data_IF_364035846776
#
_entry.id   IF_364035846776
#
_cell.length_a   1.000
_cell.length_b   1.000
_cell.length_c   1.000
_cell.angle_alpha   90.00
_cell.angle_beta   90.00
_cell.angle_gamma   90.00
#
_symmetry.space_group_name_H-M   'P 1'
#
loop_
_entity.id
_entity.type
_entity.pdbx_description
1 polymer ?
#
# COMPACT_ATOMS: atom_id res chain seq x y z
N UNK A 1 5.37 17.86 77.17
CA UNK A 1 6.44 18.96 77.15
C UNK A 1 7.65 18.05 77.42
N UNK A 2 8.64 18.63 76.71
CA UNK A 2 9.07 19.27 75.57
C UNK A 2 9.90 19.15 74.42
N UNK A 3 9.14 19.10 73.37
CA UNK A 3 10.24 20.03 72.24
C UNK A 3 11.16 19.26 71.14
N UNK A 4 10.53 18.32 70.26
CA UNK A 4 10.47 19.18 69.16
C UNK A 4 11.61 20.02 68.33
N UNK A 5 12.02 20.06 67.33
CA UNK A 5 12.87 20.67 66.45
C UNK A 5 12.83 19.74 65.01
N UNK A 6 12.24 20.43 64.04
CA UNK A 6 11.40 20.07 62.88
C UNK A 6 13.09 19.82 61.63
N UNK A 7 12.65 18.77 60.85
CA UNK A 7 13.73 18.95 59.39
C UNK A 7 12.25 18.81 58.59
N UNK A 8 12.02 19.60 57.89
CA UNK A 8 11.47 19.89 56.75
C UNK A 8 11.73 18.93 55.53
N UNK A 9 10.73 17.37 55.01
CA UNK A 9 11.07 17.12 54.21
C UNK A 9 9.79 17.97 52.92
N UNK A 10 10.65 18.64 52.12
CA UNK A 10 10.04 18.99 50.46
C UNK A 10 9.83 18.14 50.10
N UNK A 11 8.26 17.82 49.43
CA UNK A 11 7.45 17.36 49.26
C UNK A 11 7.58 17.07 47.77
N UNK A 12 8.96 16.89 46.73
CA UNK A 12 8.55 17.27 45.69
C UNK A 12 7.47 16.48 45.06
N UNK A 13 6.55 16.27 44.48
CA UNK A 13 5.84 15.58 43.45
C UNK A 13 6.30 15.98 42.49
N UNK A 14 6.82 13.82 42.22
CA UNK A 14 7.57 13.59 41.03
C UNK A 14 6.18 13.42 40.22
N UNK A 15 5.87 14.12 39.08
CA UNK A 15 4.82 14.15 37.81
C UNK A 15 5.28 13.06 37.18
N UNK A 16 4.47 12.01 37.70
CA UNK A 16 4.76 10.99 35.95
C UNK A 16 4.74 11.55 34.99
N UNK A 17 5.59 12.06 34.10
CA UNK A 17 5.31 12.19 32.63
C UNK A 17 5.89 11.26 31.85
N UNK A 18 4.68 9.72 32.33
CA UNK A 18 4.97 8.46 31.14
C UNK A 18 3.64 8.97 30.05
N UNK A 19 4.02 9.80 29.20
CA UNK A 19 3.14 9.78 28.16
C UNK A 19 4.28 10.33 26.66
N UNK A 20 4.74 9.39 26.21
CA UNK A 20 5.96 9.39 25.26
C UNK A 20 4.42 10.03 23.90
N UNK A 21 4.45 11.11 23.46
CA UNK A 21 4.03 11.46 22.40
C UNK A 21 4.08 11.22 21.14
N UNK A 22 3.01 9.67 20.71
CA UNK A 22 2.71 9.75 19.39
C UNK A 22 1.92 10.77 19.09
N UNK A 23 1.86 11.94 19.14
CA UNK A 23 1.37 13.52 19.09
C UNK A 23 2.30 14.39 18.06
N UNK A 24 2.88 13.65 16.51
CA UNK A 24 2.52 14.77 16.03
C UNK A 24 1.75 14.42 15.09
N UNK A 25 0.34 14.54 14.93
CA UNK A 25 -0.68 14.38 14.09
C UNK A 25 -0.26 15.73 12.77
N UNK A 26 0.04 14.49 11.55
CA UNK A 26 -0.29 15.32 10.07
C UNK A 26 -0.70 16.50 10.17
N UNK A 27 -0.32 17.79 10.80
CA UNK A 27 -0.53 18.99 10.43
C UNK A 27 0.44 19.60 9.15
N UNK A 28 -0.49 19.15 8.14
CA UNK A 28 0.18 20.31 6.76
C UNK A 28 0.11 21.95 7.08
N UNK A 29 1.22 22.08 6.80
CA UNK A 29 1.29 23.20 6.84
C UNK A 29 0.34 24.37 6.46
N UNK A 30 -0.16 25.29 6.42
CA UNK A 30 -0.84 26.21 5.75
C UNK A 30 -0.50 26.73 4.33
N UNK A 31 0.78 26.50 3.65
CA UNK A 31 0.68 26.14 2.90
C UNK A 31 1.97 25.42 2.51
N UNK A 32 2.00 23.99 2.06
CA UNK A 32 2.74 23.26 1.51
C UNK A 32 3.63 23.37 0.47
N UNK A 33 5.23 22.95 0.77
CA UNK A 33 6.26 23.35 -0.25
C UNK A 33 5.83 23.03 -0.97
N UNK A 34 5.81 23.54 -2.12
CA UNK A 34 5.92 23.07 -3.68
C UNK A 34 6.71 21.72 -4.26
N UNK A 35 6.54 20.78 -4.97
CA UNK A 35 6.91 19.96 -5.64
C UNK A 35 8.69 20.27 -5.97
N UNK A 36 8.70 21.19 -6.66
CA UNK A 36 10.19 22.03 -7.15
C UNK A 36 10.82 21.74 -5.06
N UNK A 37 10.37 22.45 -4.04
CA UNK A 37 11.06 23.32 -2.88
C UNK A 37 11.14 21.84 -2.15
N UNK A 38 10.15 20.95 -1.83
CA UNK A 38 9.98 19.72 -0.84
C UNK A 38 10.74 18.38 -1.85
N UNK A 39 11.86 19.56 -3.41
CA UNK A 39 12.50 17.79 -3.54
C UNK A 39 13.83 17.36 -2.84
N UNK A 40 13.46 15.88 -2.45
CA UNK A 40 14.65 15.68 -1.20
C UNK A 40 15.78 15.97 -1.48
N UNK A 41 16.64 16.04 -2.75
CA UNK A 41 17.96 16.38 -3.66
C UNK A 41 18.38 17.82 -3.20
N UNK A 42 16.48 19.13 -3.20
CA UNK A 42 16.83 20.11 -2.91
C UNK A 42 17.21 20.95 -1.50
N UNK A 43 16.45 19.58 -0.77
CA UNK A 43 16.36 19.76 0.86
C UNK A 43 18.04 19.92 1.17
N UNK A 44 18.32 18.81 0.69
CA UNK A 44 19.67 18.00 1.31
C UNK A 44 19.31 16.95 2.17
N UNK A 45 18.41 16.27 2.12
CA UNK A 45 18.20 14.98 2.97
C UNK A 45 19.08 14.15 2.81
N UNK A 46 19.22 13.21 3.81
CA UNK A 46 19.93 12.43 3.78
C UNK A 46 21.27 12.30 2.71
N UNK A 47 21.76 13.67 2.51
CA UNK A 47 23.31 14.25 1.72
C UNK A 47 24.17 14.37 3.25
N UNK A 48 25.35 13.81 2.08
CA UNK A 48 26.57 14.13 3.19
C UNK A 48 27.36 12.36 3.66
N UNK A 49 28.49 12.30 4.09
CA UNK A 49 28.71 11.28 4.79
C UNK A 49 29.73 11.76 6.09
N UNK A 50 29.12 11.26 7.31
CA UNK A 50 27.45 11.54 7.33
C UNK A 50 26.50 12.81 7.04
N UNK A 51 25.71 12.45 6.95
CA UNK A 51 24.58 13.55 6.46
C UNK A 51 24.55 14.35 8.29
N UNK A 52 24.18 15.91 7.72
CA UNK A 52 24.46 16.34 9.09
C UNK A 52 23.33 16.25 9.78
N UNK A 53 23.04 16.42 11.39
CA UNK A 53 21.94 16.00 11.78
C UNK A 53 20.36 16.15 12.01
N UNK A 54 20.19 17.85 11.18
CA UNK A 54 19.40 18.53 10.74
C UNK A 54 18.52 17.91 9.66
N UNK A 55 19.45 17.09 8.88
CA UNK A 55 19.14 16.32 7.81
C UNK A 55 18.77 14.48 7.38
N UNK A 56 18.93 14.44 8.92
CA UNK A 56 18.52 12.62 9.22
C UNK A 56 17.47 12.44 9.04
N UNK A 57 16.86 11.36 8.21
CA UNK A 57 15.83 10.40 8.26
C UNK A 57 16.10 9.37 8.61
N UNK A 58 15.91 8.99 9.71
CA UNK A 58 15.83 7.35 10.59
C UNK A 58 15.39 7.01 11.92
N UNK A 59 15.49 5.49 12.02
CA UNK A 59 15.02 5.18 13.59
C UNK A 59 15.66 5.90 14.61
N UNK A 60 15.04 6.06 15.97
CA UNK A 60 13.70 5.74 15.86
C UNK A 60 12.53 7.03 15.91
N UNK A 61 13.13 7.68 15.01
CA UNK A 61 12.56 9.10 14.71
C UNK A 61 11.27 8.47 14.16
N UNK A 62 9.89 8.75 14.64
CA UNK A 62 8.36 8.53 13.75
C UNK A 62 8.22 9.41 12.82
N UNK A 63 8.88 10.41 12.66
CA UNK A 63 8.39 11.66 11.21
C UNK A 63 8.58 11.65 10.19
N UNK A 64 9.50 10.24 9.85
CA UNK A 64 10.05 9.88 8.55
C UNK A 64 9.00 9.61 7.66
N UNK A 65 7.37 9.74 7.88
CA UNK A 65 6.42 9.55 7.26
C UNK A 65 5.93 10.69 7.09
N UNK A 66 6.53 11.65 7.70
CA UNK A 66 5.95 13.33 7.75
C UNK A 66 6.38 14.18 6.05
N UNK A 67 5.26 14.79 5.74
CA UNK A 67 5.35 15.84 4.45
C UNK A 67 6.65 17.17 5.33
N UNK A 68 8.30 17.17 4.51
CA UNK A 68 8.25 16.49 2.80
C UNK A 68 9.43 15.28 3.67
N UNK A 69 9.47 14.96 4.43
CA UNK A 69 10.63 14.03 4.73
C UNK A 69 10.21 12.48 4.21
N UNK A 70 8.46 12.15 3.86
CA UNK A 70 7.67 11.00 3.33
C UNK A 70 8.36 11.38 2.02
N UNK A 71 8.64 12.58 0.78
CA UNK A 71 9.32 12.21 -0.15
C UNK A 71 10.67 11.69 -0.57
N UNK A 72 11.88 11.28 0.15
CA UNK A 72 12.87 10.79 0.46
C UNK A 72 12.48 9.55 0.83
N UNK A 73 11.62 9.34 1.90
CA UNK A 73 11.41 7.92 2.79
C UNK A 73 10.58 7.31 1.66
N UNK A 74 9.56 7.52 0.63
CA UNK A 74 9.01 6.44 -0.02
C UNK A 74 9.82 5.89 -1.40
N UNK A 75 11.10 6.35 -0.91
CA UNK A 75 12.07 5.50 -2.23
C UNK A 75 13.32 5.21 -2.00
N UNK A 76 13.06 4.97 -0.53
CA UNK A 76 14.33 5.01 0.78
C UNK A 76 13.85 3.72 1.69
N UNK A 77 12.37 3.36 1.44
CA UNK A 77 12.12 2.15 2.77
C UNK A 77 12.81 1.45 3.47
N UNK A 78 13.68 0.67 2.12
CA UNK A 78 14.65 -0.46 3.02
C UNK A 78 15.57 0.04 4.07
N UNK A 79 15.33 1.26 3.19
CA UNK A 79 17.19 1.85 4.86
C UNK A 79 16.58 2.08 6.20
N UNK A 80 15.19 1.88 6.33
CA UNK A 80 14.14 2.33 7.42
C UNK A 80 13.53 1.05 8.46
N UNK A 81 13.00 0.23 7.19
CA UNK A 81 12.65 -0.90 7.80
C UNK A 81 13.12 -1.90 7.47
N UNK A 82 13.07 -3.42 8.00
CA UNK A 82 13.41 -4.70 7.40
C UNK A 82 12.53 -4.94 6.29
N UNK A 83 12.79 -5.68 5.32
CA UNK A 83 12.48 -5.86 3.95
C UNK A 83 12.28 -7.43 3.93
N UNK A 84 11.18 -8.11 3.25
CA UNK A 84 11.84 -9.45 2.68
C UNK A 84 11.53 -9.48 1.15
N UNK A 85 12.60 -9.83 0.36
CA UNK A 85 12.64 -9.97 -1.25
C UNK A 85 11.89 -10.56 -2.38
N UNK A 86 11.04 -9.86 -3.18
CA UNK A 86 10.47 -10.15 -4.40
C UNK A 86 11.59 -10.22 -5.60
N UNK A 87 12.06 -11.36 -5.63
CA UNK A 87 12.87 -11.87 -6.46
C UNK A 87 12.37 -11.91 -7.79
N UNK A 88 13.42 -10.80 -8.95
CA UNK A 88 13.03 -10.91 -10.48
C UNK A 88 14.08 -12.56 -10.89
N UNK A 89 14.20 -13.15 -10.04
CA UNK A 89 15.05 -14.14 -10.74
C UNK A 89 16.74 -13.83 -10.96
N UNK A 90 16.85 -15.28 -11.48
CA UNK A 90 18.54 -14.73 -12.65
C UNK A 90 18.76 -14.38 -14.07
N UNK A 91 17.39 -14.82 -14.56
CA UNK A 91 17.23 -14.14 -15.95
C UNK A 91 17.54 -12.96 -16.41
N UNK A 92 18.02 -12.77 -17.78
CA UNK A 92 18.13 -11.50 -18.27
C UNK A 92 16.61 -10.55 -18.12
N UNK A 93 16.84 -9.37 -17.77
CA UNK A 93 15.49 -8.64 -18.17
C UNK A 93 14.94 -8.84 -19.50
N UNK A 94 13.67 -8.49 -20.03
CA UNK A 94 13.34 -8.42 -21.30
C UNK A 94 12.79 -7.27 -21.36
N UNK A 95 13.47 -6.41 -21.84
CA UNK A 95 13.87 -4.79 -22.25
C UNK A 95 12.29 -4.44 -22.90
N UNK A 96 11.76 -3.10 -22.13
CA UNK A 96 10.27 -2.55 -22.78
C UNK A 96 10.88 -2.28 -24.41
N UNK A 97 9.95 -2.05 -25.21
CA UNK A 97 10.34 -1.28 -26.62
C UNK A 97 9.59 0.26 -26.61
N UNK A 98 10.23 0.79 -27.34
CA UNK A 98 10.03 2.63 -26.56
C UNK A 98 9.63 3.19 -27.97
N UNK A 99 9.37 4.16 -28.19
CA UNK A 99 8.84 5.05 -29.39
C UNK A 99 7.86 5.92 -28.47
N UNK A 100 9.25 7.28 -27.84
CA UNK A 100 8.73 8.38 -27.01
C UNK A 100 7.67 9.41 -27.30
N UNK A 101 6.61 10.15 -27.02
CA UNK A 101 5.91 11.07 -27.50
C UNK A 101 6.41 12.47 -26.70
N UNK A 102 7.07 13.26 -26.74
CA UNK A 102 7.25 14.46 -26.22
C UNK A 102 5.51 15.61 -26.08
N UNK A 103 5.48 15.15 -27.15
CA UNK A 103 3.99 16.35 -27.76
C UNK A 103 2.76 15.90 -26.39
N UNK A 104 3.37 14.62 -25.60
CA UNK A 104 1.90 13.93 -24.19
C UNK A 104 2.39 15.25 -23.61
N UNK A 105 3.53 15.64 -23.12
CA UNK A 105 3.42 17.00 -22.03
C UNK A 105 2.91 18.44 -22.46
N UNK A 106 1.90 18.19 -23.61
CA UNK A 106 1.75 19.76 -23.89
C UNK A 106 -0.04 19.51 -23.94
N UNK A 107 -0.37 18.22 -23.59
CA UNK A 107 -1.87 17.76 -23.85
C UNK A 107 -2.65 18.49 -22.40
N UNK A 108 -3.54 19.18 -22.72
CA UNK A 108 -4.46 20.15 -22.04
C UNK A 108 -6.02 19.77 -21.39
N UNK A 109 -5.59 19.15 -20.37
CA UNK A 109 -7.27 19.18 -19.60
C UNK A 109 -7.47 19.74 -18.05
N UNK A 110 -8.99 19.90 -17.83
CA UNK A 110 -9.54 20.33 -16.99
C UNK A 110 -8.98 19.64 -15.75
N UNK A 111 -8.58 20.11 -14.51
CA UNK A 111 -8.57 19.00 -13.61
C UNK A 111 -10.06 18.64 -12.56
N UNK A 112 -10.23 17.44 -12.12
CA UNK A 112 -11.75 17.88 -11.25
C UNK A 112 -12.05 18.89 -10.36
N UNK A 113 -12.99 19.20 -10.36
CA UNK A 113 -13.05 20.65 -9.46
C UNK A 113 -12.61 21.73 -10.25
N UNK A 114 -11.66 22.18 -10.87
CA UNK A 114 -10.88 23.12 -11.14
C UNK A 114 -11.59 23.81 -12.36
N UNK A 115 -12.10 25.23 -12.54
CA UNK A 115 -12.38 26.01 -13.43
C UNK A 115 -10.86 26.11 -14.75
N UNK A 116 -9.48 26.39 -14.30
CA UNK A 116 -8.57 26.43 -15.35
C UNK A 116 -8.07 25.32 -15.91
N UNK A 117 -7.88 25.09 -17.02
CA UNK A 117 -6.53 24.01 -17.61
C UNK A 117 -5.61 24.17 -17.31
N UNK A 118 -4.91 22.72 -17.19
CA UNK A 118 -3.31 22.69 -16.95
C UNK A 118 -2.74 21.58 -17.86
N UNK A 119 -1.82 21.37 -18.50
CA UNK A 119 -0.94 20.49 -18.95
C UNK A 119 -0.69 19.41 -18.35
N UNK A 120 -0.25 18.52 -18.96
CA UNK A 120 0.36 16.89 -18.76
C UNK A 120 1.46 17.02 -17.84
N UNK A 121 2.44 18.06 -18.13
CA UNK A 121 3.64 18.29 -17.23
C UNK A 121 3.35 19.14 -16.09
N UNK A 122 2.60 20.49 -16.07
CA UNK A 122 2.01 20.67 -15.08
C UNK A 122 1.96 19.93 -13.62
N UNK A 123 0.52 18.92 -14.78
CA UNK A 123 -0.10 18.21 -13.46
C UNK A 123 0.92 17.07 -12.28
N UNK A 124 1.75 16.67 -13.20
CA UNK A 124 2.95 16.14 -12.81
C UNK A 124 3.89 16.71 -11.07
N UNK A 125 3.94 18.18 -11.19
CA UNK A 125 4.19 18.62 -10.57
C UNK A 125 3.47 19.23 -9.52
N UNK A 126 2.17 19.30 -10.03
CA UNK A 126 1.04 19.42 -9.11
C UNK A 126 0.58 18.61 -8.36
N UNK A 127 1.18 17.13 -8.46
CA UNK A 127 0.68 16.53 -7.71
C UNK A 127 1.88 15.21 -7.23
N UNK A 128 3.40 16.00 -7.06
CA UNK A 128 4.59 15.66 -6.34
C UNK A 128 4.76 14.23 -7.19
N UNK A 129 4.70 14.10 -8.38
CA UNK A 129 4.67 12.90 -9.20
C UNK A 129 6.41 12.74 -8.91
N UNK A 130 6.65 11.54 -8.82
CA UNK A 130 8.06 10.99 -8.38
C UNK A 130 8.75 10.45 -9.69
N UNK A 131 7.44 9.41 -10.32
CA UNK A 131 7.68 8.80 -11.50
C UNK A 131 6.36 8.39 -12.33
N UNK A 132 6.03 8.71 -13.95
CA UNK A 132 5.36 8.63 -14.60
C UNK A 132 5.77 7.86 -16.13
N UNK A 133 4.60 6.50 -16.37
CA UNK A 133 5.32 5.43 -17.22
C UNK A 133 3.76 5.63 -18.18
N UNK A 134 3.99 5.48 -19.17
CA UNK A 134 2.89 5.15 -19.90
C UNK A 134 2.78 4.32 -20.53
N UNK A 135 2.28 3.32 -21.23
CA UNK A 135 2.79 2.03 -22.15
C UNK A 135 1.09 2.06 -23.02
N UNK A 136 1.54 2.04 -24.39
CA UNK A 136 0.63 2.10 -25.24
C UNK A 136 0.69 1.14 -26.41
N UNK A 137 -0.56 0.34 -26.09
CA UNK A 137 -0.24 -0.91 -27.46
C UNK A 137 1.22 -1.95 -26.66
N UNK A 138 1.56 -1.83 -25.94
CA UNK A 138 2.89 -2.44 -25.67
C UNK A 138 4.29 -1.95 -26.23
N UNK A 139 4.05 -0.85 -26.14
CA UNK A 139 5.39 0.52 -26.31
C UNK A 139 5.11 1.45 -25.09
N UNK A 140 6.28 1.68 -24.79
CA UNK A 140 6.24 2.11 -23.51
C UNK A 140 6.35 4.15 -24.49
N UNK A 141 5.48 5.12 -24.58
CA UNK A 141 5.21 6.28 -24.92
C UNK A 141 5.77 7.35 -24.14
N UNK A 142 6.00 7.35 -22.88
CA UNK A 142 6.35 8.46 -21.97
C UNK A 142 6.65 7.82 -20.76
N UNK A 143 7.23 8.17 -21.01
CA UNK A 143 8.62 7.77 -19.12
C UNK A 143 9.19 9.19 -18.84
N UNK A 144 9.19 9.52 -17.17
CA UNK A 144 9.54 10.71 -16.45
C UNK A 144 10.04 10.25 -14.79
N UNK A 145 11.02 10.63 -14.50
CA UNK A 145 11.02 10.50 -12.98
C UNK A 145 11.63 11.81 -12.62
N UNK A 146 11.31 12.14 -11.19
CA UNK A 146 11.39 13.27 -10.93
C UNK A 146 11.35 12.85 -9.18
N UNK A 147 11.69 14.25 -8.22
CA UNK A 147 11.88 14.00 -6.42
C UNK A 147 13.28 12.83 -6.31
N UNK A 148 12.41 12.18 -5.41
CA UNK A 148 13.65 10.96 -5.13
C UNK A 148 13.96 9.93 -5.79
N UNK A 149 13.10 9.63 -6.89
CA UNK A 149 12.93 8.47 -7.47
C UNK A 149 13.84 8.70 -8.89
N UNK A 150 14.45 7.25 -9.06
CA UNK A 150 15.88 7.17 -10.04
C UNK A 150 15.57 6.11 -11.13
N UNK A 151 15.74 5.99 -12.37
CA UNK A 151 15.72 4.74 -13.07
C UNK A 151 15.75 3.67 -12.36
N UNK A 152 17.03 3.20 -11.69
CA UNK A 152 17.15 2.23 -10.86
C UNK A 152 16.81 2.16 -9.06
N UNK A 153 15.95 3.07 -8.97
CA UNK A 153 15.15 3.30 -7.92
C UNK A 153 13.98 1.99 -7.35
N UNK A 154 13.27 2.14 -6.48
CA UNK A 154 11.98 1.51 -6.05
C UNK A 154 11.79 2.44 -5.80
N UNK A 155 10.55 2.00 -6.26
CA UNK A 155 9.38 3.29 -4.88
C UNK A 155 8.16 2.88 -4.18
N UNK A 156 7.88 2.95 -2.61
CA UNK A 156 6.79 2.39 -2.09
C UNK A 156 5.53 2.41 -3.19
N UNK A 157 5.01 1.53 -3.35
CA UNK A 157 3.37 1.12 -4.12
C UNK A 157 2.31 1.41 -3.35
N UNK A 158 2.48 1.45 -1.47
CA UNK A 158 1.70 1.65 -0.90
C UNK A 158 0.52 0.58 -0.93
N UNK A 159 -0.96 1.01 -0.61
CA UNK A 159 -2.40 0.28 -0.85
C UNK A 159 -1.96 -0.88 -2.98
N UNK A 160 -1.46 -0.13 -3.79
CA UNK A 160 -1.43 -1.07 -4.90
C UNK A 160 -0.72 -2.38 -4.53
N UNK A 161 -0.31 -2.72 -3.42
CA UNK A 161 0.32 -3.96 -2.57
C UNK A 161 -0.71 -4.89 -2.51
N UNK A 162 -2.16 -4.38 -2.61
CA UNK A 162 -3.39 -4.63 -2.12
C UNK A 162 -3.98 -5.98 -3.45
N UNK A 163 -3.64 -5.34 -4.54
CA UNK A 163 -4.33 -5.83 -6.00
C UNK A 163 -3.16 -6.36 -6.55
N UNK A 164 -1.97 -6.74 -6.07
CA UNK A 164 -1.03 -8.05 -5.96
C UNK A 164 -1.52 -8.94 -5.23
N UNK A 165 -1.62 -8.90 -3.97
CA UNK A 165 -2.15 -9.64 -2.67
C UNK A 165 -3.67 -10.44 -3.47
N UNK A 166 -4.56 -9.35 -4.58
CA UNK A 166 -6.00 -9.58 -4.70
C UNK A 166 -5.56 -10.59 -6.17
N UNK A 167 -4.64 -10.11 -6.69
CA UNK A 167 -4.13 -11.16 -8.51
C UNK A 167 -3.72 -12.50 -8.14
N UNK A 168 -3.21 -12.73 -6.74
CA UNK A 168 -2.32 -14.15 -6.07
C UNK A 168 -3.60 -15.02 -5.76
N UNK A 169 -4.60 -14.10 -5.31
CA UNK A 169 -5.75 -14.75 -4.61
C UNK A 169 -6.66 -15.59 -5.99
N UNK A 170 -7.56 -14.52 -7.35
CA UNK A 170 -7.53 -14.87 -8.03
C UNK A 170 -7.13 -15.98 -8.71
N UNK A 171 -6.22 -15.83 -8.73
CA UNK A 171 -4.76 -16.86 -9.59
C UNK A 171 -5.49 -18.48 -8.89
N UNK A 172 -5.60 -18.36 -7.45
CA UNK A 172 -5.50 -19.38 -6.84
C UNK A 172 -6.87 -19.77 -6.57
N UNK A 173 -7.96 -19.02 -6.73
CA UNK A 173 -9.19 -19.50 -6.84
C UNK A 173 -9.62 -19.68 -8.16
N UNK A 174 -8.80 -19.42 -9.60
CA UNK A 174 -8.96 -20.08 -11.44
C UNK A 174 -8.41 -21.38 -10.73
N UNK A 175 -7.22 -21.41 -10.14
CA UNK A 175 -6.34 -22.96 -9.71
C UNK A 175 -7.40 -23.94 -8.55
N UNK A 176 -8.49 -23.75 -8.26
CA UNK A 176 -9.39 -24.37 -7.81
C UNK A 176 -8.35 -24.30 -6.38
N UNK A 177 -7.39 -23.97 -5.61
CA UNK A 177 -6.67 -24.01 -4.80
C UNK A 177 -7.46 -23.67 -3.10
N UNK A 178 -7.93 -22.07 -3.78
CA UNK A 178 -8.96 -21.29 -3.19
C UNK A 178 -10.39 -21.10 -3.13
N UNK A 179 -10.84 -21.57 -2.10
CA UNK A 179 -12.20 -21.57 -2.41
C UNK A 179 -12.61 -20.53 -1.72
N UNK A 180 -13.53 -19.41 -2.82
CA UNK A 180 -13.58 -17.83 -2.22
C UNK A 180 -14.98 -17.62 -1.64
N UNK A 181 -15.84 -18.74 -1.46
CA UNK A 181 -17.10 -18.88 -1.06
C UNK A 181 -17.02 -19.89 0.62
N UNK A 182 -15.75 -20.11 0.76
CA UNK A 182 -15.36 -20.86 2.48
C UNK A 182 -15.55 -19.67 3.01
N UNK A 183 -15.94 -19.82 4.42
CA UNK A 183 -15.85 -19.13 5.72
C UNK A 183 -13.80 -18.86 5.91
N UNK A 184 -13.49 -17.73 6.57
CA UNK A 184 -12.33 -17.93 6.78
C UNK A 184 -11.81 -18.62 7.85
N UNK A 185 -12.36 -18.58 8.61
CA UNK A 185 -12.22 -19.48 10.04
C UNK A 185 -11.87 -21.28 9.44
N UNK A 186 -12.48 -21.65 8.17
CA UNK A 186 -12.34 -22.93 7.74
C UNK A 186 -10.86 -23.53 7.43
N UNK A 187 -10.03 -21.96 6.82
CA UNK A 187 -8.97 -22.31 6.54
C UNK A 187 -8.13 -21.49 7.56
N UNK A 188 -7.65 -20.60 8.37
CA UNK A 188 -7.88 -20.12 9.74
C UNK A 188 -8.13 -20.30 10.68
N UNK A 189 -8.44 -21.45 11.57
CA UNK A 189 -8.91 -21.82 12.70
C UNK A 189 -8.63 -20.82 13.77
N UNK A 190 -7.40 -19.98 13.57
CA UNK A 190 -6.79 -18.73 14.34
C UNK A 190 -7.77 -17.45 14.83
N UNK A 191 -8.92 -17.51 13.70
CA UNK A 191 -9.44 -16.45 13.66
C UNK A 191 -11.02 -16.51 13.75
N UNK A 192 -11.82 -17.66 14.35
CA UNK A 192 -12.46 -18.26 14.48
C UNK A 192 -13.60 -17.20 15.63
N UNK A 193 -12.74 -16.57 16.23
CA UNK A 193 -13.29 -16.01 17.34
C UNK A 193 -13.17 -14.44 16.71
N UNK A 194 -12.77 -13.79 15.81
CA UNK A 194 -12.39 -12.55 14.89
C UNK A 194 -13.61 -11.96 14.16
N UNK A 195 -13.64 -10.87 13.92
CA UNK A 195 -14.78 -10.98 12.80
C UNK A 195 -14.62 -11.38 11.57
N UNK A 196 -13.22 -11.95 11.11
CA UNK A 196 -12.95 -12.50 9.82
C UNK A 196 -13.47 -14.02 9.83
N UNK A 197 -13.65 -14.34 11.09
CA UNK A 197 -13.89 -15.81 11.15
C UNK A 197 -14.79 -16.35 10.29
N UNK A 198 -16.39 -15.71 10.62
CA UNK A 198 -17.94 -15.89 9.69
C UNK A 198 -17.87 -15.01 8.70
N UNK A 199 -16.62 -14.20 7.81
CA UNK A 199 -16.48 -13.48 6.71
C UNK A 199 -16.11 -14.85 5.93
N UNK A 200 -16.88 -14.85 4.29
CA UNK A 200 -15.92 -15.40 3.59
C UNK A 200 -14.92 -15.07 2.61
N UNK A 201 -14.21 -16.01 2.25
CA UNK A 201 -12.99 -15.10 1.49
C UNK A 201 -13.29 -14.42 0.51
N UNK A 202 -14.38 -14.34 -0.20
CA UNK A 202 -14.93 -13.42 -1.14
C UNK A 202 -15.30 -12.02 -0.63
N UNK A 203 -15.79 -11.76 0.70
CA UNK A 203 -16.28 -10.86 1.32
C UNK A 203 -14.89 -10.14 1.52
N UNK A 204 -13.57 -10.98 2.32
CA UNK A 204 -12.14 -10.41 2.07
C UNK A 204 -11.71 -9.70 1.21
N UNK A 205 -12.13 -10.83 -0.17
CA UNK A 205 -11.44 -10.04 -1.49
C UNK A 205 -11.97 -8.75 -1.97
N UNK A 206 -13.41 -8.25 -1.50
CA UNK A 206 -13.69 -7.58 -2.34
C UNK A 206 -13.90 -6.29 -1.13
N UNK A 207 -13.65 -6.54 -0.04
CA UNK A 207 -13.69 -5.74 0.99
C UNK A 207 -15.18 -4.85 1.22
N UNK A 208 -15.83 -5.97 1.55
CA UNK A 208 -17.11 -6.19 2.14
C UNK A 208 -17.45 -6.76 3.52
N UNK A 209 -16.61 -6.44 4.33
CA UNK A 209 -16.58 -6.95 5.50
C UNK A 209 -16.84 -6.12 6.49
N UNK A 210 -17.57 -6.38 7.58
CA UNK A 210 -18.29 -5.29 9.00
C UNK A 210 -17.18 -5.60 9.83
N UNK A 211 -15.80 -4.75 9.67
CA UNK A 211 -15.20 -5.05 10.95
C UNK A 211 -15.07 -3.48 11.58
N UNK A 212 -15.10 -3.72 13.01
CA UNK A 212 -14.77 -2.22 13.99
C UNK A 212 -13.19 -1.81 13.67
N UNK A 213 -13.31 -1.31 13.44
CA UNK A 213 -11.93 -0.63 12.38
C UNK A 213 -12.11 0.63 11.49
N UNK A 214 -11.45 1.27 12.35
CA UNK A 214 -10.78 2.88 11.72
C UNK A 214 -9.54 2.89 10.94
N UNK A 215 -10.07 3.18 9.58
CA UNK A 215 -9.08 3.74 8.72
C UNK A 215 -8.53 5.23 8.47
N UNK A 216 -9.11 6.09 9.28
CA UNK A 216 -8.72 7.59 9.12
C UNK A 216 -7.09 7.54 9.49
N UNK A 217 -6.50 7.91 8.44
CA UNK A 217 -5.20 8.22 8.72
C UNK A 217 -4.90 9.72 9.56
N UNK A 218 -5.86 10.70 9.51
CA UNK A 218 -6.22 11.85 10.21
C UNK A 218 -6.20 11.67 11.48
N UNK A 219 -7.35 11.11 12.13
CA UNK A 219 -7.28 10.52 13.61
C UNK A 219 -6.17 9.86 14.53
N UNK A 220 -5.82 10.53 14.92
CA UNK A 220 -4.70 9.90 15.35
C UNK A 220 -5.27 9.17 16.35
N UNK A 221 -6.14 8.41 16.77
CA UNK A 221 -7.24 7.19 17.62
C UNK A 221 -7.37 6.37 16.54
N UNK A 222 -7.38 6.68 15.81
CA UNK A 222 -8.25 5.28 14.79
C UNK A 222 -7.31 3.93 14.83
N UNK A 223 -7.67 3.06 14.64
CA UNK A 223 -6.95 1.70 14.68
C UNK A 223 -6.06 1.62 13.70
N UNK A 224 -6.03 1.97 12.52
CA UNK A 224 -4.62 2.10 11.55
C UNK A 224 -3.16 2.06 12.76
N UNK A 225 -3.56 3.32 13.57
CA UNK A 225 -2.16 3.30 14.57
C UNK A 225 -1.64 2.16 15.67
N UNK A 226 -3.00 1.55 16.07
CA UNK A 226 -2.75 0.62 17.10
C UNK A 226 -2.62 -0.61 16.14
N UNK A 227 -2.53 -0.83 15.06
CA UNK A 227 -2.05 -1.90 14.05
C UNK A 227 -1.11 -1.83 13.64
N UNK A 228 -0.49 -0.52 13.38
CA UNK A 228 0.79 0.16 12.68
C UNK A 228 1.41 -0.28 13.70
N UNK A 229 1.72 0.05 15.09
CA UNK A 229 2.15 -0.28 16.50
C UNK A 229 2.22 -1.80 16.52
N UNK A 230 1.11 -2.77 16.67
CA UNK A 230 1.45 -4.23 16.62
C UNK A 230 2.23 -4.91 15.97
N UNK A 231 2.43 -4.32 14.28
CA UNK A 231 2.99 -4.83 13.37
C UNK A 231 4.68 -4.18 13.36
N UNK A 232 4.81 -3.39 14.30
CA UNK A 232 5.97 -2.09 13.74
C UNK A 232 7.51 -3.10 14.10
N UNK A 233 8.24 -3.07 13.18
CA UNK A 233 9.59 -4.03 13.42
C UNK A 233 10.57 -4.54 14.24
N UNK A 234 10.37 -2.49 14.93
CA UNK A 234 11.19 -2.19 16.11
C UNK A 234 10.67 -2.85 17.63
N UNK A 235 11.85 -3.30 17.97
CA UNK A 235 11.73 -3.63 19.59
C UNK A 235 10.28 -2.76 20.21
N UNK A 236 9.08 -3.44 20.99
CA UNK A 236 8.35 -3.04 21.72
C UNK A 236 9.00 -2.49 23.20
N UNK A 237 8.15 -1.79 23.87
CA UNK A 237 8.31 -1.19 25.39
C UNK A 237 8.19 -2.00 25.75
N UNK A 238 8.97 -2.45 27.06
CA UNK A 238 8.83 -3.70 27.90
C UNK A 238 8.10 -4.26 28.34
N UNK A 239 6.78 -3.32 28.78
CA UNK A 239 5.58 -3.29 29.14
C UNK A 239 4.46 -3.37 28.29
N UNK A 240 4.86 -3.56 26.81
CA UNK A 240 3.84 -3.85 26.00
C UNK A 240 3.12 -5.36 26.03
N UNK A 241 2.08 -5.40 26.30
CA UNK A 241 0.86 -6.64 25.96
C UNK A 241 -0.20 -6.62 25.11
N UNK A 242 0.28 -5.61 23.63
CA UNK A 242 -0.47 -5.87 22.83
C UNK A 242 0.12 -7.03 21.79
N UNK A 243 -0.92 -7.23 20.55
CA UNK A 243 -0.28 -8.54 19.99
C UNK A 243 0.66 -7.79 19.17
N UNK A 244 1.87 -8.37 18.39
CA UNK A 244 2.84 -8.37 18.11
C UNK A 244 3.09 -9.10 16.51
N UNK A 245 2.84 -8.70 15.63
CA UNK A 245 2.53 -8.92 14.41
C UNK A 245 0.94 -8.78 13.23
N UNK A 246 1.00 -8.44 12.49
CA UNK A 246 -0.14 -8.34 11.68
C UNK A 246 -1.07 -9.20 12.12
N UNK A 247 -0.57 -11.26 12.19
CA UNK A 247 -1.91 -11.86 11.98
C UNK A 247 -1.98 -11.97 14.18
N UNK A 248 -1.63 -11.43 14.60
CA UNK A 248 -1.60 -11.83 16.25
C UNK A 248 -2.74 -10.27 16.60
N UNK A 249 -2.61 -9.13 15.05
CA UNK A 249 -3.38 -7.90 15.60
C UNK A 249 -4.81 -8.40 14.74
N UNK A 250 -5.02 -9.58 13.62
CA UNK A 250 -5.93 -10.02 12.96
C UNK A 250 -7.26 -10.47 13.75
N UNK A 251 -6.53 -11.24 14.87
CA UNK A 251 -7.28 -11.84 16.09
C UNK A 251 -8.12 -11.35 17.03
N UNK A 252 -7.78 -10.23 17.29
CA UNK A 252 -8.92 -9.21 17.96
C UNK A 252 -9.55 -8.62 17.76
N UNK A 253 -9.91 -8.22 16.27
CA UNK A 253 -10.43 -7.26 15.67
C UNK A 253 -11.95 -7.77 15.75
N UNK A 254 -13.04 -6.99 15.82
CA UNK A 254 -14.69 -7.21 16.56
C UNK A 254 -15.32 -6.75 14.87
N UNK A 255 -16.64 -7.89 15.00
CA UNK A 255 -17.02 -7.40 14.10
C UNK A 255 -18.10 -6.30 14.19
N UNK A 256 -18.56 -4.86 13.19
CA UNK A 256 -20.01 -4.45 13.40
C UNK A 256 -20.18 -4.43 12.14
N UNK A 257 -21.50 -4.73 11.99
CA UNK A 257 -22.46 -5.14 11.26
C UNK A 257 -22.51 -6.77 10.56
N UNK A 258 -23.22 -6.38 9.63
CA UNK A 258 -23.27 -7.91 8.40
C UNK A 258 -21.77 -8.00 7.40
N UNK A 259 -21.15 -8.82 6.90
CA UNK A 259 -20.64 -9.34 6.39
C UNK A 259 -21.61 -8.96 4.67
N UNK A 260 -20.95 -8.38 3.65
CA UNK A 260 -21.45 -8.26 2.42
C UNK A 260 -22.19 -7.18 2.05
N UNK A 261 -23.39 -6.30 3.26
CA UNK A 261 -24.12 -4.99 3.31
C UNK A 261 -23.14 -4.17 2.75
N UNK A 262 -22.22 -4.17 2.93
CA UNK A 262 -21.57 -2.87 2.61
C UNK A 262 -19.61 -2.87 2.89
N UNK A 263 -19.44 -2.32 1.54
CA UNK A 263 -18.33 -2.05 1.19
C UNK A 263 -17.05 -1.20 1.93
N UNK A 264 -16.25 -1.41 2.75
CA UNK A 264 -15.09 -0.81 3.55
C UNK A 264 -14.11 -0.94 3.68
N UNK A 265 -13.49 0.14 2.98
CA UNK A 265 -11.98 -0.02 2.77
C UNK A 265 -11.23 -0.04 3.86
N UNK A 266 -10.08 -1.72 3.99
CA UNK A 266 -9.77 -1.85 5.48
C UNK A 266 -8.65 -2.25 4.77
N UNK A 267 -7.25 -1.82 5.55
CA UNK A 267 -5.73 -2.40 5.47
C UNK A 267 -6.14 -4.26 5.90
N UNK A 268 -6.42 -4.07 6.91
CA UNK A 268 -6.67 -5.63 7.44
C UNK A 268 -7.28 -6.82 6.71
N UNK A 269 -8.75 -6.11 5.83
CA UNK A 269 -8.72 -7.38 4.90
C UNK A 269 -7.45 -8.24 3.68
N UNK A 270 -6.59 -7.05 3.32
CA UNK A 270 -5.14 -7.84 2.53
C UNK A 270 -3.99 -8.49 3.43
N UNK A 271 -4.37 -7.85 4.44
CA UNK A 271 -3.50 -8.95 5.41
C UNK A 271 -4.25 -10.18 5.74
N UNK A 272 -5.60 -10.08 5.96
CA UNK A 272 -5.91 -11.39 6.39
C UNK A 272 -5.69 -12.23 4.83
N UNK A 273 -6.20 -11.66 3.56
CA UNK A 273 -5.94 -12.22 2.13
C UNK A 273 -4.37 -13.13 2.24
N UNK A 274 -3.23 -12.11 2.66
CA UNK A 274 -2.20 -12.39 2.88
C UNK A 274 -1.96 -13.54 3.42
N UNK A 275 -2.80 -14.14 5.05
CA UNK A 275 -2.25 -14.80 5.66
C UNK A 275 -3.20 -16.19 4.66
N UNK A 276 -4.13 -15.76 4.41
CA UNK A 276 -5.26 -17.27 3.36
C UNK A 276 -3.58 -17.77 2.37
N UNK A 277 -3.63 -17.00 1.65
CA UNK A 277 -3.19 -17.39 0.48
C UNK A 277 -1.63 -18.23 1.02
N UNK A 278 -0.85 -17.35 1.76
CA UNK A 278 0.36 -18.03 2.59
C UNK A 278 -0.06 -19.37 3.05
N UNK A 279 -1.40 -19.07 3.47
CA UNK A 279 -1.44 -21.19 4.04
C UNK A 279 -1.62 -22.33 2.81
N UNK A 280 -2.11 -21.41 2.30
CA UNK A 280 -2.94 -22.18 0.74
C UNK A 280 -1.72 -22.83 -0.46
N UNK A 281 -1.12 -22.13 0.01
CA UNK A 281 0.19 -22.05 -0.98
C UNK A 281 1.64 -22.45 -0.24
N UNK A 282 1.55 -22.70 0.81
CA UNK A 282 2.57 -22.96 1.37
C UNK A 282 4.42 -22.12 1.38
N UNK A 283 3.54 -20.95 0.94
CA UNK A 283 4.76 -19.74 0.82
C UNK A 283 4.40 -18.54 1.45
N UNK A 284 5.60 -17.50 1.78
CA UNK A 284 4.94 -16.12 2.15
C UNK A 284 3.98 -15.42 0.61
N UNK A 285 3.43 -14.52 0.79
CA UNK A 285 3.21 -13.26 -0.24
C UNK A 285 4.21 -12.69 -1.08
N UNK A 286 5.07 -12.57 -0.11
CA UNK A 286 6.96 -12.19 -1.22
C UNK A 286 7.00 -13.19 -1.99
N UNK A 287 7.41 -14.21 -1.70
CA UNK A 287 7.77 -15.61 -2.17
C UNK A 287 6.41 -15.98 -3.58
N UNK A 288 5.38 -15.99 -3.20
CA UNK A 288 4.77 -16.16 -3.70
C UNK A 288 4.83 -14.87 -5.20
N UNK A 289 4.77 -13.87 -4.80
CA UNK A 289 4.62 -12.73 -6.19
C UNK A 289 5.85 -12.81 -6.99
N UNK A 290 7.08 -13.56 -6.46
CA UNK A 290 8.43 -13.43 -7.07
C UNK A 290 7.98 -14.55 -7.98
N UNK A 291 7.37 -16.14 -7.35
CA UNK A 291 7.37 -17.40 -8.11
C UNK A 291 6.22 -17.47 -9.08
N UNK A 292 5.25 -16.43 -9.21
CA UNK A 292 4.11 -16.70 -10.29
C UNK A 292 4.30 -15.25 -10.72
N UNK A 293 4.96 -14.12 -10.63
CA UNK A 293 4.40 -13.06 -11.27
C UNK A 293 5.90 -12.68 -11.59
N UNK A 294 6.53 -12.15 -10.18
CA UNK A 294 7.96 -11.29 -10.96
C UNK A 294 9.06 -12.10 -11.69
N UNK A 295 9.28 -13.00 -11.70
CA UNK A 295 10.39 -13.96 -12.28
C UNK A 295 10.07 -13.57 -13.66
N UNK A 296 8.99 -13.97 -13.76
CA UNK A 296 8.12 -14.45 -15.06
C UNK A 296 7.87 -13.23 -16.55
N UNK A 297 7.59 -11.74 -15.50
CA UNK A 297 7.13 -10.84 -16.26
C UNK A 297 8.44 -10.42 -17.05
N UNK A 298 9.26 -10.99 -16.56
CA UNK A 298 10.93 -9.67 -17.75
C UNK A 298 11.16 -8.76 -16.64
N UNK A 299 10.87 -9.19 -15.38
CA UNK A 299 11.22 -7.24 -14.12
C UNK A 299 12.77 -7.03 -14.71
N UNK A 300 13.18 -6.09 -14.33
CA UNK A 300 14.17 -5.09 -14.64
C UNK A 300 14.85 -5.29 -12.97
N UNK A 301 14.51 -5.43 -12.25
CA UNK A 301 14.53 -5.29 -10.29
C UNK A 301 13.85 -6.05 -9.63
N UNK A 302 14.94 -6.42 -8.58
CA UNK A 302 14.20 -7.32 -7.51
C UNK A 302 13.16 -5.99 -6.88
N UNK A 303 11.69 -6.75 -6.56
CA UNK A 303 11.07 -6.00 -5.47
C UNK A 303 11.16 -6.20 -3.98
N UNK A 304 10.90 -5.72 -2.96
CA UNK A 304 10.41 -6.34 -2.03
C UNK A 304 9.31 -5.91 -1.18
N UNK A 305 9.06 -6.53 -0.06
CA UNK A 305 7.85 -5.89 0.86
C UNK A 305 8.66 -5.79 2.26
N UNK A 306 8.28 -4.54 2.81
CA UNK A 306 8.16 -4.69 4.38
C UNK A 306 7.55 -6.03 5.00
N UNK A 307 8.34 -5.90 6.22
CA UNK A 307 7.58 -6.99 7.33
C UNK A 307 7.85 -6.67 8.86
N UNK A 308 6.89 -7.26 9.31
CA UNK A 308 7.30 -6.87 10.76
C UNK A 308 7.64 -7.89 11.36
N UNK A 309 7.61 -7.99 12.84
CA UNK A 309 9.18 -8.24 13.60
C UNK A 309 9.31 -10.11 13.46
N UNK A 310 8.28 -10.57 12.76
CA UNK A 310 8.13 -11.83 12.94
C UNK A 310 8.70 -12.37 10.90
N UNK A 311 8.80 -11.14 9.87
CA UNK A 311 9.02 -11.29 8.88
C UNK A 311 7.81 -11.42 8.13
N UNK A 312 6.42 -11.70 8.62
CA UNK A 312 5.25 -11.48 7.70
C UNK A 312 5.45 -10.39 6.97
N UNK A 313 5.01 -10.62 5.57
CA UNK A 313 5.13 -9.48 4.23
C UNK A 313 3.78 -8.62 4.83
N UNK A 314 4.01 -7.27 5.03
CA UNK A 314 2.46 -6.36 4.68
C UNK A 314 1.87 -6.51 3.56
N UNK A 315 1.13 -7.03 3.04
CA UNK A 315 0.31 -7.73 2.42
C UNK A 315 -0.75 -6.17 2.12
N UNK A 316 -1.32 -5.46 2.71
CA UNK A 316 -1.89 -4.28 2.77
C UNK A 316 -0.89 -3.04 2.64
N UNK A 317 -0.11 -2.82 2.36
CA UNK A 317 0.87 -1.70 1.74
C UNK A 317 2.41 -1.71 1.54
N UNK A 318 3.09 -3.03 1.94
CA UNK A 318 4.56 -2.98 1.97
C UNK A 318 5.56 -2.89 0.68
N UNK A 319 4.84 -3.32 -0.53
CA UNK A 319 4.97 -3.50 -2.21
C UNK A 319 6.23 -2.37 -2.31
N UNK A 320 7.47 -2.48 -2.49
CA UNK A 320 8.12 -1.17 -3.16
C UNK A 320 8.70 -2.17 -4.51
N UNK A 321 8.58 -1.30 -5.89
CA UNK A 321 8.97 -1.40 -7.07
C UNK A 321 9.83 -0.51 -7.53
N UNK A 322 10.45 -0.81 -9.18
CA UNK A 322 10.68 0.07 -10.04
C UNK A 322 9.55 0.18 -10.60
N UNK A 323 9.24 1.50 -11.36
CA UNK A 323 8.59 2.20 -11.95
C UNK A 323 8.27 1.19 -13.29
N UNK A 324 9.03 0.81 -14.26
CA UNK A 324 8.66 -0.17 -15.36
C UNK A 324 8.17 -1.60 -14.67
N UNK A 325 8.93 -2.09 -13.91
CA UNK A 325 8.24 -3.27 -13.02
C UNK A 325 7.00 -3.27 -12.65
N UNK A 326 6.65 -2.32 -12.29
CA UNK A 326 5.29 -1.98 -11.71
C UNK A 326 4.25 -2.15 -13.28
N UNK A 327 5.16 -0.87 -14.38
CA UNK A 327 4.08 -1.03 -15.76
C UNK A 327 4.30 -2.39 -16.72
N UNK A 328 4.73 -3.14 -16.29
CA UNK A 328 5.07 -4.62 -16.57
C UNK A 328 3.71 -5.73 -16.24
N UNK A 329 3.42 -5.11 -14.20
CA UNK A 329 2.65 -5.96 -13.99
C UNK A 329 1.14 -5.57 -14.77
N UNK A 330 1.08 -3.79 -14.76
CA UNK A 330 -0.22 -3.05 -15.86
C UNK A 330 -0.29 -3.79 -17.25
N UNK A 331 0.91 -4.55 -17.83
CA UNK A 331 0.57 -5.10 -18.95
C UNK A 331 0.65 -6.19 -19.08
N UNK A 332 0.59 -7.31 -18.44
CA UNK A 332 0.19 -8.13 -17.83
C UNK A 332 -1.36 -8.58 -17.69
N UNK A 333 -1.48 -7.77 -16.41
CA UNK A 333 -3.19 -7.75 -16.31
C UNK A 333 -3.98 -7.12 -17.52
N UNK A 334 -3.26 -6.44 -18.21
CA UNK A 334 -4.32 -5.33 -19.47
C UNK A 334 -4.17 -6.76 -20.64
N UNK A 335 -3.46 -7.27 -20.88
CA UNK A 335 -3.40 -8.71 -21.59
C UNK A 335 -3.89 -9.71 -21.15
N UNK A 336 -4.70 -9.92 -20.14
CA UNK A 336 -5.60 -10.90 -19.45
C UNK A 336 -4.38 -12.40 -18.85
N UNK A 337 -3.22 -11.57 -18.22
CA UNK A 337 -2.40 -13.12 -17.57
C UNK A 337 -1.75 -13.39 -19.08
N UNK A 338 -1.45 -12.44 -19.95
CA UNK A 338 -0.46 -12.86 -20.99
C UNK A 338 1.00 -11.54 -20.75
N UNK A 339 2.07 -11.78 -21.13
CA UNK A 339 3.03 -11.27 -21.67
C UNK A 339 4.41 -11.93 -22.17
N UNK A 340 5.61 -11.27 -22.76
CA UNK A 340 6.23 -11.39 -23.49
C UNK A 340 6.04 -12.87 -24.29
N UNK A 341 4.88 -13.22 -24.76
CA UNK A 341 4.33 -14.65 -25.41
C UNK A 341 3.91 -15.31 -24.24
N UNK A 342 4.00 -15.22 -22.87
CA UNK A 342 3.84 -16.25 -21.82
C UNK A 342 2.66 -16.45 -21.73
N UNK A 343 1.84 -16.87 -21.43
CA UNK A 343 0.74 -16.58 -20.01
C UNK A 343 0.64 -17.32 -19.14
N UNK A 344 0.67 -16.22 -18.00
CA UNK A 344 1.12 -17.02 -16.71
C UNK A 344 -0.52 -17.05 -15.62
N UNK A 345 -1.38 -16.52 -16.16
CA UNK A 345 -2.64 -17.30 -15.66
C UNK A 345 -3.82 -17.25 -16.68
N UNK A 346 -4.79 -17.91 -16.75
CA UNK A 346 -6.04 -18.52 -17.21
C UNK A 346 -6.65 -16.97 -17.41
N UNK A 347 -7.10 -16.65 -18.69
CA UNK A 347 -7.50 -14.89 -18.45
C UNK A 347 -8.83 -14.70 -17.98
N UNK A 348 -9.39 -15.61 -17.67
CA UNK A 348 -10.56 -15.58 -16.71
C UNK A 348 -10.29 -14.94 -15.22
N UNK A 349 -9.17 -14.95 -14.53
CA UNK A 349 -8.48 -13.86 -13.62
C UNK A 349 -8.54 -12.74 -14.09
N UNK A 350 -8.70 -11.91 -14.83
CA UNK A 350 -8.61 -10.49 -15.11
C UNK A 350 -9.94 -10.42 -15.06
N UNK A 351 -10.39 -11.22 -16.19
CA UNK A 351 -12.42 -11.43 -16.24
C UNK A 351 -12.81 -10.91 -14.99
N UNK A 352 -12.58 -11.96 -13.78
CA UNK A 352 -12.96 -11.83 -12.90
C UNK A 352 -12.84 -10.32 -12.03
N UNK A 353 -12.02 -10.14 -12.25
CA UNK A 353 -11.66 -8.39 -11.41
C UNK A 353 -12.07 -7.57 -12.52
N UNK A 354 -12.18 -7.43 -13.33
CA UNK A 354 -12.89 -6.70 -14.16
C UNK A 354 -14.14 -6.89 -14.25
N UNK A 355 -15.15 -7.50 -13.91
CA UNK A 355 -16.78 -7.64 -14.04
C UNK A 355 -17.13 -6.80 -12.88
N UNK A 356 -16.06 -6.83 -11.85
CA UNK A 356 -16.46 -5.29 -10.48
C UNK A 356 -16.92 -6.49 -9.68
N UNK A 357 -17.49 -5.13 -8.59
CA UNK A 357 -17.94 -5.83 -7.47
C UNK A 357 -19.43 -5.36 -7.60
N UNK A 358 -20.55 -6.11 -6.14
CA UNK A 358 -21.45 -5.56 -6.04
C UNK A 358 -21.64 -3.81 -5.84
N UNK A 359 -22.22 -3.01 -6.68
CA UNK A 359 -22.32 -1.54 -7.00
C UNK A 359 -23.24 -1.01 -6.22
N UNK A 360 -24.14 -1.62 -4.72
CA UNK A 360 -24.99 -1.25 -4.30
C UNK A 360 -24.27 -1.42 -2.97
N UNK A 361 -23.42 -2.23 -2.98
CA UNK A 361 -22.69 -2.46 -1.54
C UNK A 361 -21.56 -1.29 -1.87
N UNK A 362 -21.25 -1.02 -2.61
CA UNK A 362 -19.96 0.19 -2.90
C UNK A 362 -20.49 1.67 -2.96
N UNK A 363 -22.10 1.27 -3.65
CA UNK A 363 -22.30 2.94 -2.93
C UNK A 363 -22.84 3.37 -1.99
N UNK A 364 -23.00 3.23 -0.72
CA UNK A 364 -23.06 2.74 0.35
C UNK A 364 -22.21 3.59 1.20
N UNK A 365 -20.59 3.09 0.94
CA UNK A 365 -19.71 4.01 1.23
C UNK A 365 -19.48 5.77 0.53
N UNK A 366 -20.05 5.95 -0.19
CA UNK A 366 -20.33 7.44 -0.50
C UNK A 366 -19.17 8.23 -0.91
N UNK A 367 -18.08 7.32 -2.27
CA UNK A 367 -17.16 7.72 -3.44
C UNK A 367 -17.96 8.82 -3.45
N UNK A 368 -17.59 10.02 -3.72
CA UNK A 368 -18.35 10.92 -5.18
C UNK A 368 -17.45 10.93 -6.58
N UNK A 369 -16.11 10.81 -5.96
CA UNK A 369 -15.31 10.67 -6.94
C UNK A 369 -15.36 9.43 -8.34
N UNK A 370 -16.29 8.18 -7.50
CA UNK A 370 -15.98 6.86 -8.47
C UNK A 370 -17.74 6.59 -8.05
N UNK A 371 -18.30 7.36 -8.52
CA UNK A 371 -20.33 7.29 -8.50
C UNK A 371 -20.64 5.92 -9.76
N UNK A 372 -20.87 5.22 -9.44
CA UNK A 372 -21.36 4.23 -10.04
C UNK A 372 -20.00 3.05 -10.63
N UNK A 373 -18.94 3.50 -9.42
CA UNK A 373 -17.97 2.47 -9.20
C UNK A 373 -17.83 1.24 -8.77
N UNK A 374 -17.20 0.34 -8.76
CA UNK A 374 -17.38 -0.77 -7.33
C UNK A 374 -15.61 -1.27 -6.83
N UNK A 375 -15.78 -2.14 -6.09
CA UNK A 375 -14.54 -2.85 -5.66
C UNK A 375 -14.26 -4.23 -5.63
N UNK A 376 -13.57 -4.92 -6.54
CA UNK A 376 -13.34 -6.29 -6.74
C UNK A 376 -11.58 -6.60 -6.69
N UNK A 377 -12.00 -7.89 -5.76
CA UNK A 377 -10.44 -8.59 -6.05
C UNK A 377 -9.26 -7.48 -5.31
N UNK A 378 -9.37 -6.94 -4.59
CA UNK A 378 -8.78 -5.42 -4.37
C UNK A 378 -8.26 -4.96 -5.22
N UNK A 379 -9.38 -4.23 -6.54
CA UNK A 379 -9.08 -3.30 -7.70
C UNK A 379 -10.02 -2.62 -7.38
N UNK A 380 -9.91 -1.46 -7.67
CA UNK A 380 -11.03 -0.06 -8.08
C UNK A 380 -11.26 -0.48 -9.74
N UNK A 381 -12.78 -0.68 -9.72
CA UNK A 381 -13.29 -0.74 -11.27
C UNK A 381 -14.16 0.63 -11.25
N UNK A 382 -13.69 1.15 -12.51
CA UNK A 382 -14.25 2.46 -12.95
C UNK A 382 -16.09 2.52 -13.49
N UNK A 383 -15.86 1.08 -14.38
CA UNK A 383 -17.48 1.04 -15.04
C UNK A 383 -17.69 2.45 -16.09
N UNK A 384 -16.58 3.36 -16.16
CA UNK A 384 -16.47 4.16 -17.29
C UNK A 384 -16.29 3.66 -18.91
N UNK A 385 -16.62 4.68 -19.62
CA UNK A 385 -17.22 3.81 -21.27
C UNK A 385 -15.79 3.53 -21.80
N UNK A 386 -14.30 3.16 -21.21
CA UNK A 386 -13.10 2.44 -21.39
C UNK A 386 -13.09 0.88 -20.58
N UNK A 387 -14.03 0.72 -19.82
CA UNK A 387 -13.87 0.12 -18.67
C UNK A 387 -13.02 -0.09 -17.91
N UNK A 388 -12.08 0.81 -17.66
CA UNK A 388 -10.71 1.20 -17.16
C UNK A 388 -10.98 0.63 -15.26
N UNK A 389 -9.78 -0.35 -14.89
CA UNK A 389 -9.66 -0.01 -13.49
C UNK A 389 -7.83 0.00 -13.29
N UNK A 390 -7.76 -0.12 -11.69
CA UNK A 390 -6.70 0.58 -11.00
C UNK A 390 -6.60 -0.09 -9.47
N UNK A 391 -5.06 -0.47 -9.69
CA UNK A 391 -4.74 -0.88 -8.17
C UNK A 391 -4.14 0.94 -7.61
N UNK A 392 -4.43 1.47 -6.78
CA UNK A 392 -4.04 2.79 -5.55
C UNK A 392 -3.83 2.79 -4.68
N UNK A 393 -2.88 3.22 -4.40
CA UNK A 393 -2.37 3.44 -3.29
C UNK A 393 -2.71 5.16 -2.65
N UNK A 394 -2.31 5.08 -1.27
CA UNK A 394 -2.19 6.78 -1.12
C UNK A 394 -0.87 7.20 -1.19
N UNK A 395 -0.91 8.63 -1.36
CA UNK A 395 0.02 9.40 -1.72
C UNK A 395 0.32 9.62 -3.14
N UNK A 396 -1.14 8.86 -4.33
CA UNK A 396 -0.99 9.02 -5.32
C UNK A 396 -0.35 7.87 -6.04
N UNK A 397 -0.07 6.92 -5.24
CA UNK A 397 0.36 5.68 -6.37
C UNK A 397 -0.87 4.85 -7.18
N UNK A 398 -0.54 4.57 -8.38
CA UNK A 398 -1.63 3.87 -9.55
C UNK A 398 -1.41 3.45 -10.35
N UNK A 399 -1.67 2.01 -10.64
CA UNK A 399 -1.42 1.47 -11.89
C UNK A 399 -2.81 1.46 -12.62
N UNK A 400 -2.85 2.24 -13.22
CA UNK A 400 -4.22 2.63 -14.03
C UNK A 400 -4.39 1.71 -15.78
N UNK A 401 -5.48 0.46 -15.64
CA UNK A 401 -5.67 -0.57 -17.15
C UNK A 401 -6.90 0.75 -17.80
N UNK A 402 -6.45 1.01 -18.89
CA UNK A 402 -7.48 1.50 -19.52
C UNK A 402 -7.64 0.66 -20.97
N UNK A 403 -8.28 -0.71 -21.25
CA UNK A 403 -8.32 -1.94 -21.84
C UNK A 403 -8.71 -1.47 -23.61
N UNK A 404 -8.91 -0.15 -23.51
CA UNK A 404 -9.75 0.24 -25.11
C UNK A 404 -8.69 0.79 -26.24
#
# INVERSE_FOLDING_TARGET
>A
MPSATRIGTILLTVTLALCGTLNQVYSQPSNPLSAQDSDPGKMGWMTGFPPPPDKLIMQPESDFFSFPKLRWTVCHIRELLPTKQVSRGIGCPIPLTYAIDDGIDAVTFTPMGAEETMTWVESLSANYTDGMLIIHKGVVVYEKYFGGLEETGKHAAMSMTKSMTGLLAEILVAEGRLDDTAEVSSIIPELTDSAFGSATVRQVMDMTTALQFSEDYADPKADIWAYSAAAGPLPKPKDYEGPNGYFEYLKTVKQDGVHGEVFGYKTINSDTLGWLISLVSGGSMADLLSKRIWKEIGAEQDAYMTVDAKGTPFAGGGLSAGLRDLGRVGLLVLNGGEINGHRLFPKEVVDHIRAGGDKEAFAKAGYKTLEGGSYRSMWWIYHNLHGAFAARGVHGQTIYIDPT
#
